data_IF_573453275491
#
_entry.id   IF_573453275491
#
_cell.length_a   1.000
_cell.length_b   1.000
_cell.length_c   1.000
_cell.angle_alpha   90.00
_cell.angle_beta   90.00
_cell.angle_gamma   90.00
#
_symmetry.space_group_name_H-M   'P 1'
#
loop_
_entity.id
_entity.type
_entity.pdbx_description
1 polymer ?
#
# COMPACT_ATOMS: atom_id res chain seq x y z
N UNK A 1 5.10 -17.47 -21.54
CA UNK A 1 4.78 -16.26 -21.16
C UNK A 1 3.42 -15.62 -20.88
N UNK A 2 2.89 -15.81 -19.97
CA UNK A 2 1.24 -15.74 -19.95
C UNK A 2 1.10 -14.31 -18.90
N UNK A 3 0.39 -13.67 -19.47
CA UNK A 3 0.09 -12.18 -19.34
C UNK A 3 -1.54 -12.73 -18.58
N UNK A 4 -1.03 -12.40 -16.57
CA UNK A 4 -2.43 -12.83 -15.99
C UNK A 4 -3.49 -11.66 -17.13
N UNK A 5 -4.75 -12.82 -17.73
CA UNK A 5 -5.86 -11.98 -18.17
C UNK A 5 -6.43 -11.33 -16.85
N UNK A 6 -6.74 -9.68 -16.33
CA UNK A 6 -7.54 -9.11 -15.73
C UNK A 6 -9.20 -9.74 -16.48
N UNK A 7 -9.30 -9.80 -15.00
CA UNK A 7 -10.98 -11.08 -14.68
C UNK A 7 -11.41 -10.01 -14.45
N UNK A 8 -12.19 -9.58 -15.51
CA UNK A 8 -13.48 -8.67 -16.01
C UNK A 8 -14.60 -9.68 -14.78
N UNK A 9 -14.78 -9.64 -14.10
CA UNK A 9 -15.83 -10.23 -13.52
C UNK A 9 -15.54 -9.90 -11.57
N UNK A 10 -17.19 -9.56 -11.39
CA UNK A 10 -17.90 -9.36 -10.05
C UNK A 10 -16.67 -9.88 -8.93
N UNK A 11 -15.29 -10.41 -8.97
CA UNK A 11 -15.33 -10.77 -7.76
C UNK A 11 -15.30 -10.12 -6.48
N UNK A 12 -16.03 -10.24 -5.81
CA UNK A 12 -15.88 -10.08 -4.56
C UNK A 12 -14.43 -9.57 -3.38
N UNK A 13 -14.16 -8.53 -3.42
CA UNK A 13 -13.19 -8.52 -2.10
C UNK A 13 -13.48 -7.53 -1.04
N UNK A 14 -12.64 -8.22 0.15
CA UNK A 14 -12.74 -7.76 1.16
C UNK A 14 -12.25 -6.18 1.36
N UNK A 15 -11.51 -5.67 0.85
CA UNK A 15 -11.05 -4.15 0.90
C UNK A 15 -11.71 -3.39 0.06
N UNK A 16 -11.61 -2.14 0.38
CA UNK A 16 -11.94 -1.01 -0.66
C UNK A 16 -10.84 -0.76 -1.50
N UNK A 17 -11.22 -0.32 -2.96
CA UNK A 17 -10.24 0.58 -3.87
C UNK A 17 -9.23 1.41 -2.94
N UNK A 18 -10.13 2.01 -2.04
CA UNK A 18 -9.27 3.46 -1.15
C UNK A 18 -8.73 2.48 -0.15
N UNK A 19 -9.07 1.48 0.53
CA UNK A 19 -7.96 1.11 1.37
C UNK A 19 -6.71 0.01 0.69
N UNK A 20 -6.96 0.02 -0.73
CA UNK A 20 -5.95 -0.89 -1.35
C UNK A 20 -5.17 0.24 -1.80
N UNK A 21 -5.42 1.53 -2.21
CA UNK A 21 -4.35 2.48 -2.52
C UNK A 21 -3.54 2.90 -1.49
N UNK A 22 -4.21 3.26 -0.33
CA UNK A 22 -3.38 3.33 1.10
C UNK A 22 -2.44 2.74 1.60
N UNK A 23 -2.68 1.55 1.23
CA UNK A 23 -1.65 0.34 1.82
C UNK A 23 -0.85 0.95 0.90
N UNK A 24 -1.23 0.48 -0.93
CA UNK A 24 0.31 0.77 -1.67
C UNK A 24 0.72 1.34 -1.23
N UNK A 25 0.13 2.93 -1.17
CA UNK A 25 1.72 4.30 -0.79
C UNK A 25 1.93 4.09 0.62
N UNK A 26 1.30 3.26 1.58
CA UNK A 26 2.02 3.09 2.88
C UNK A 26 3.45 2.35 2.88
N UNK A 27 3.55 1.62 1.37
CA UNK A 27 5.06 0.56 1.28
C UNK A 27 5.17 1.40 0.81
N UNK A 28 5.27 1.67 -0.56
CA UNK A 28 5.81 3.12 -0.78
C UNK A 28 5.31 4.43 -1.65
N UNK A 29 6.47 5.30 -0.50
CA UNK A 29 5.38 6.49 -0.85
C UNK A 29 6.56 7.62 -1.88
N UNK A 30 7.25 6.95 -2.64
CA UNK A 30 7.92 7.28 -4.52
C UNK A 30 6.85 6.55 -5.46
N UNK A 31 6.18 5.82 -5.53
CA UNK A 31 5.25 4.81 -6.72
C UNK A 31 4.81 6.36 -7.67
N UNK A 32 4.60 5.49 -8.21
CA UNK A 32 4.21 6.75 -9.76
C UNK A 32 2.71 6.16 -9.26
N UNK A 33 1.10 7.03 -9.71
CA UNK A 33 -0.02 6.71 -9.62
C UNK A 33 -0.75 5.37 -10.63
N UNK A 34 0.27 5.49 -11.66
CA UNK A 34 0.15 4.41 -12.72
C UNK A 34 0.25 3.13 -12.45
N UNK A 35 1.44 2.82 -11.72
CA UNK A 35 1.96 1.44 -11.19
C UNK A 35 0.92 1.33 -10.03
N UNK A 36 0.35 2.01 -9.29
CA UNK A 36 -0.74 1.55 -8.56
C UNK A 36 -1.61 1.16 -9.05
N UNK A 37 -2.32 1.95 -10.15
CA UNK A 37 -3.29 1.64 -11.08
C UNK A 37 -3.19 0.16 -11.33
N UNK A 38 -1.98 0.03 -12.55
CA UNK A 38 -2.06 -1.47 -12.49
C UNK A 38 -1.88 -2.32 -11.74
N UNK A 39 -1.49 -2.01 -10.54
CA UNK A 39 -1.41 -3.30 -9.06
C UNK A 39 -2.48 -3.03 -8.61
N UNK A 40 -3.09 -2.47 -8.36
CA UNK A 40 -4.77 -2.67 -7.77
C UNK A 40 -6.28 -3.25 -9.19
N UNK A 41 -5.48 -2.79 -10.64
CA UNK A 41 -6.36 -3.68 -11.82
C UNK A 41 -7.61 -2.54 -11.89
N UNK A 42 -7.42 -1.02 -11.57
CA UNK A 42 -8.13 0.08 -11.83
C UNK A 42 -7.58 0.81 -12.76
N UNK A 43 -8.45 1.97 -13.22
CA UNK A 43 -7.65 3.16 -13.66
C UNK A 43 -6.70 3.91 -13.37
N UNK A 44 -6.20 5.01 -14.11
CA UNK A 44 -5.29 5.64 -13.55
C UNK A 44 -6.26 7.23 -12.85
N UNK A 45 -7.33 7.21 -13.54
CA UNK A 45 -8.08 8.18 -13.56
C UNK A 45 -8.42 7.95 -12.17
N UNK A 46 -9.08 6.56 -11.92
CA UNK A 46 -9.68 6.48 -10.28
C UNK A 46 -9.18 6.15 -9.26
N UNK A 47 -7.66 6.25 -9.84
CA UNK A 47 -6.68 6.26 -8.30
C UNK A 47 -6.08 7.26 -8.33
N UNK A 48 -6.56 8.49 -9.07
CA UNK A 48 -6.61 9.76 -8.78
C UNK A 48 -7.39 10.54 -8.27
N UNK A 49 -8.48 10.24 -8.53
CA UNK A 49 -9.80 10.61 -7.47
C UNK A 49 -9.42 9.81 -5.94
N UNK A 50 -9.07 8.59 -5.97
CA UNK A 50 -9.20 7.86 -4.46
C UNK A 50 -8.21 8.82 -3.56
N UNK A 51 -6.64 9.15 -4.45
CA UNK A 51 -6.04 9.83 -4.31
C UNK A 51 -6.09 11.35 -3.59
N UNK A 52 -7.07 12.08 -4.18
CA UNK A 52 -7.80 13.33 -3.70
C UNK A 52 -8.80 13.33 -2.44
N UNK A 53 -9.85 12.26 -2.64
CA UNK A 53 -10.69 12.29 -1.26
C UNK A 53 -9.97 11.78 -0.14
N UNK A 54 -8.88 11.27 -0.58
CA UNK A 54 -8.09 10.42 0.83
C UNK A 54 -7.09 11.62 1.07
N UNK A 55 -6.63 12.88 0.44
CA UNK A 55 -5.82 13.97 0.58
C UNK A 55 -6.90 14.74 1.45
N UNK A 56 -8.09 15.02 0.45
CA UNK A 56 -9.15 16.02 1.46
C UNK A 56 -9.33 15.07 2.85
N UNK A 57 -9.42 14.29 2.77
CA UNK A 57 -9.98 13.46 4.25
C UNK A 57 -8.90 13.28 5.26
N UNK A 58 -7.82 13.76 4.73
CA UNK A 58 -6.70 14.03 5.67
C UNK A 58 -6.31 12.80 6.11
N UNK A 59 -5.92 11.45 5.42
CA UNK A 59 -5.70 10.55 5.47
C UNK A 59 -3.56 10.56 5.08
N UNK A 60 -3.53 11.12 4.05
CA UNK A 60 -2.50 11.37 3.49
C UNK A 60 -2.30 13.00 3.03
N UNK A 61 -0.95 13.26 2.96
CA UNK A 61 -0.72 14.42 2.01
C UNK A 61 0.09 14.23 0.48
N UNK A 62 0.02 15.09 -0.11
CA UNK A 62 0.92 14.96 -1.22
C UNK A 62 2.09 16.30 -1.27
N UNK A 63 3.01 16.01 -1.33
CA UNK A 63 4.58 16.58 -1.72
C UNK A 63 5.26 16.44 -2.74
N UNK A 64 5.06 17.49 -3.67
CA UNK A 64 5.94 17.59 -4.85
C UNK A 64 7.75 17.07 -4.89
N UNK A 65 8.26 16.40 -4.87
CA UNK A 65 9.76 16.44 -4.92
C UNK A 65 10.51 16.30 -6.17
N UNK A 66 10.96 17.51 -6.89
CA UNK A 66 11.06 17.76 -8.45
C UNK A 66 9.89 17.02 -9.29
N UNK A 67 10.31 16.03 -10.11
CA UNK A 67 9.22 15.59 -11.30
C UNK A 67 8.82 14.39 -10.69
N UNK A 68 8.65 14.04 -9.06
CA UNK A 68 7.87 13.06 -8.52
C UNK A 68 7.09 13.57 -7.36
N UNK A 69 5.76 12.88 -7.36
CA UNK A 69 5.17 12.98 -5.75
C UNK A 69 5.57 12.61 -5.35
N UNK A 70 5.94 12.57 -3.70
CA UNK A 70 5.72 12.05 -2.26
C UNK A 70 4.95 11.91 -1.71
N UNK A 71 4.31 10.83 -0.93
CA UNK A 71 2.73 10.84 -0.50
C UNK A 71 3.21 10.18 1.05
N UNK A 72 2.69 10.88 1.99
CA UNK A 72 3.31 10.96 3.85
C UNK A 72 1.68 10.50 4.24
N UNK A 73 1.55 9.64 4.25
CA UNK A 73 0.51 9.28 5.64
C UNK A 73 0.40 9.73 6.77
N UNK A 74 -0.63 9.92 7.35
CA UNK A 74 -1.27 10.03 8.85
C UNK A 74 -1.98 9.08 9.41
N UNK A 75 -1.12 8.22 10.22
CA UNK A 75 -1.64 7.20 10.40
C UNK A 75 -2.64 7.20 11.95
N UNK A 76 -3.10 8.47 12.44
CA UNK A 76 -3.36 8.61 13.06
C UNK A 76 -4.98 9.18 13.37
N UNK A 77 -5.20 9.42 11.78
CA UNK A 77 -7.20 9.39 11.59
C UNK A 77 -7.51 8.62 11.71
N UNK A 78 -8.81 8.65 12.12
CA UNK A 78 -9.86 7.36 12.51
C UNK A 78 -10.58 7.03 11.25
N UNK A 79 -10.97 5.48 11.14
CA UNK A 79 -11.35 5.17 9.76
C UNK A 79 -12.75 6.02 10.36
N UNK A 80 -13.44 6.42 9.33
CA UNK A 80 -14.70 7.26 8.62
C UNK A 80 -15.99 6.52 9.35
N UNK A 81 -16.20 5.38 9.25
CA UNK A 81 -17.43 4.68 9.46
C UNK A 81 -17.62 4.43 11.09
N UNK A 82 -18.94 5.18 11.78
CA UNK A 82 -18.99 5.55 12.71
C UNK A 82 -18.97 4.11 13.47
N UNK A 83 -18.98 2.61 13.07
CA UNK A 83 -18.73 1.70 13.83
C UNK A 83 -16.98 1.36 14.20
N UNK A 84 -16.17 2.34 13.44
CA UNK A 84 -14.77 1.80 13.14
C UNK A 84 -14.27 3.26 13.71
N UNK A 85 -15.08 4.30 14.30
CA UNK A 85 -14.63 5.25 14.50
C UNK A 85 -13.55 5.77 15.68
N UNK A 86 -13.18 4.83 16.23
CA UNK A 86 -12.62 4.59 17.42
C UNK A 86 -11.26 3.53 17.37
N UNK A 87 -10.68 3.50 15.98
CA UNK A 87 -9.94 2.76 15.68
C UNK A 87 -8.63 4.03 14.03
N UNK A 88 -7.30 4.05 14.91
CA UNK A 88 -6.98 4.90 13.54
C UNK A 88 -6.64 3.39 12.26
N UNK A 89 -6.52 4.89 11.18
CA UNK A 89 -6.08 3.91 9.93
C UNK A 89 -4.75 3.17 10.30
N UNK A 90 -3.57 3.45 11.28
CA UNK A 90 -2.54 3.07 11.42
C UNK A 90 -2.62 1.62 11.79
N UNK A 91 -3.69 1.39 12.71
CA UNK A 91 -3.99 -0.20 12.98
C UNK A 91 -4.36 -1.08 12.01
N UNK A 92 -5.21 -0.64 10.64
CA UNK A 92 -5.32 -1.00 9.37
C UNK A 92 -3.69 -1.22 8.64
N UNK A 93 -3.39 -0.42 8.83
CA UNK A 93 -1.79 -0.09 7.99
C UNK A 93 -1.03 -1.11 8.46
N UNK A 94 -0.79 -1.11 9.64
CA UNK A 94 0.28 -2.31 10.80
C UNK A 94 0.02 -3.92 10.27
N UNK A 95 -1.79 -4.05 10.03
CA UNK A 95 -1.97 -5.54 9.91
C UNK A 95 -1.52 -6.08 8.35
N UNK A 96 -0.97 -5.24 7.47
CA UNK A 96 -0.89 -4.89 6.21
C UNK A 96 0.52 -4.85 6.26
N UNK A 97 1.61 -3.90 6.45
CA UNK A 97 2.87 -3.77 6.61
C UNK A 97 3.70 -4.64 7.33
N UNK A 98 3.12 -5.14 8.68
CA UNK A 98 3.79 -6.21 9.60
C UNK A 98 4.34 -7.34 9.00
N UNK A 99 3.62 -7.89 7.64
CA UNK A 99 3.66 -9.43 7.91
C UNK A 99 5.13 -9.84 6.58
N UNK A 100 6.08 -8.97 6.26
CA UNK A 100 6.85 -8.77 5.25
C UNK A 100 8.52 -8.43 5.77
N UNK A 101 8.41 -8.16 6.93
CA UNK A 101 9.40 -7.55 7.62
C UNK A 101 10.31 -9.69 8.08
N UNK A 102 9.00 -10.41 8.11
CA UNK A 102 9.27 -11.72 8.16
C UNK A 102 9.84 -12.56 7.50
N UNK A 103 9.13 -12.49 6.27
CA UNK A 103 9.86 -13.43 5.19
C UNK A 103 11.45 -13.14 4.74
N UNK A 104 12.21 -11.99 4.88
CA UNK A 104 13.44 -12.03 4.74
C UNK A 104 14.70 -12.32 5.51
N UNK A 105 14.23 -12.78 6.47
CA UNK A 105 15.31 -13.02 7.93
C UNK A 105 15.35 -14.48 8.11
N UNK A 106 14.78 -15.16 7.11
CA UNK A 106 14.89 -16.84 7.12
C UNK A 106 15.58 -17.21 5.71
N UNK A 107 16.63 -16.66 5.20
CA UNK A 107 17.32 -17.05 3.74
C UNK A 107 18.71 -16.44 3.85
N UNK A 108 18.87 -15.99 5.53
CA UNK A 108 20.52 -16.26 5.50
C UNK A 108 20.82 -16.96 6.99
N UNK A 109 21.09 -17.87 6.40
CA UNK A 109 21.84 -18.93 7.38
C UNK A 109 23.06 -18.84 7.43
N UNK A 110 23.67 -18.10 8.74
CA UNK A 110 25.81 -17.52 9.29
C UNK A 110 26.09 -18.74 8.55
N UNK A 111 27.80 -18.22 7.76
CA UNK A 111 28.72 -18.85 7.28
C UNK A 111 29.60 -19.16 8.86
N UNK A 112 29.61 -19.92 9.02
CA UNK A 112 30.51 -20.23 9.70
C UNK A 112 32.18 -21.28 8.29
N UNK A 113 33.13 -20.79 8.18
CA UNK A 113 34.38 -21.03 7.90
C UNK A 113 34.96 -21.38 8.86
N UNK A 114 36.49 -21.80 8.82
CA UNK A 114 37.25 -22.45 7.92
C UNK A 114 37.95 -23.90 8.66
N UNK A 115 38.27 -24.63 7.87
CA UNK A 115 38.82 -25.83 8.53
C UNK A 115 39.97 -26.21 7.50
N UNK A 116 41.61 -25.53 7.87
CA UNK A 116 43.00 -26.23 6.95
C UNK A 116 43.18 -27.65 6.92
N UNK A 117 43.68 -28.35 6.50
CA UNK A 117 44.24 -29.84 6.51
C UNK A 117 44.59 -30.28 5.69
#
# INVERSE_FOLDING_TARGET
MNRPSSVRGDHWTFLTNHARVLITLARDQDCRLRDVAELIGITERAVQLIVADLEAAGYLTRTRVGRRNQYTIDPTVALRHPAEAGHPVGDLLATFLHREDSSAAEQEGPAAGPAAG
#
